data_IF_394657930021
#
_entry.id   IF_394657930021
#
_cell.length_a   1.000
_cell.length_b   1.000
_cell.length_c   1.000
_cell.angle_alpha   90.00
_cell.angle_beta   90.00
_cell.angle_gamma   90.00
#
_symmetry.space_group_name_H-M   'P 1'
#
loop_
_entity.id
_entity.type
_entity.pdbx_description
1 polymer ?
#
# COMPACT_ATOMS: atom_id res chain seq x y z
N UNK A 1 0.72 6.48 -24.31
CA UNK A 1 2.15 6.38 -23.29
C UNK A 1 1.19 4.83 -22.20
N UNK A 2 2.75 4.36 -23.09
CA UNK A 2 2.88 2.96 -22.34
C UNK A 2 3.17 2.83 -20.61
N UNK A 3 2.17 2.62 -20.09
CA UNK A 3 2.79 2.63 -18.30
C UNK A 3 2.89 1.41 -18.45
N UNK A 4 4.25 1.13 -18.56
CA UNK A 4 4.34 -0.83 -17.93
C UNK A 4 5.20 -0.34 -16.15
N UNK A 5 4.00 -1.04 -16.00
CA UNK A 5 3.94 -1.09 -14.45
C UNK A 5 4.94 -2.02 -14.24
N UNK A 6 5.91 -1.93 -13.87
CA UNK A 6 7.07 -2.55 -13.34
C UNK A 6 6.30 -2.77 -11.75
N UNK A 7 6.11 -4.14 -11.42
CA UNK A 7 5.64 -4.66 -9.91
C UNK A 7 7.44 -5.04 -9.63
N UNK A 8 7.91 -3.79 -9.22
CA UNK A 8 9.43 -4.14 -8.50
C UNK A 8 9.37 -4.63 -7.50
N UNK A 9 9.90 -5.53 -7.52
CA UNK A 9 10.03 -7.03 -6.40
C UNK A 9 9.29 -6.86 -4.86
N UNK A 10 8.72 -7.47 -4.97
CA UNK A 10 7.44 -7.97 -3.58
C UNK A 10 8.51 -8.17 -2.12
N UNK A 11 8.27 -7.02 -1.64
CA UNK A 11 9.06 -6.95 -0.58
C UNK A 11 9.03 -8.43 0.15
N UNK A 12 10.01 -9.15 0.68
CA UNK A 12 10.06 -10.97 1.26
C UNK A 12 9.13 -10.54 2.82
N UNK A 13 8.64 -9.17 3.15
CA UNK A 13 7.92 -8.80 4.03
C UNK A 13 6.19 -9.40 3.64
N UNK A 14 5.64 -9.68 2.09
CA UNK A 14 4.36 -8.94 2.54
C UNK A 14 3.54 -7.86 2.05
N UNK A 15 4.40 -6.97 2.36
CA UNK A 15 4.01 -5.63 2.35
C UNK A 15 3.83 -5.26 1.16
N UNK A 16 2.27 -4.10 0.74
CA UNK A 16 2.42 -3.49 -0.82
C UNK A 16 0.94 -1.91 -0.05
N UNK A 17 1.23 -1.43 -1.05
CA UNK A 17 0.21 -0.08 -0.70
C UNK A 17 -0.50 0.31 -2.51
N UNK A 18 -1.22 0.77 -2.32
CA UNK A 18 -2.06 1.27 -2.85
C UNK A 18 -3.70 2.03 -3.24
N UNK A 19 -4.23 2.40 -4.06
CA UNK A 19 -5.52 3.12 -3.55
C UNK A 19 -6.80 2.18 -3.36
N UNK A 20 -7.56 1.83 -2.48
CA UNK A 20 -8.69 1.04 -2.60
C UNK A 20 -9.99 1.25 -2.95
N UNK A 21 -10.27 2.91 -3.78
CA UNK A 21 -11.17 3.51 -4.07
C UNK A 21 -10.21 5.02 -4.63
N UNK A 22 -10.57 5.19 -6.39
CA UNK A 22 -10.11 7.04 -6.63
C UNK A 22 -10.87 7.58 -6.68
N UNK A 23 -11.48 8.75 -6.09
CA UNK A 23 -12.23 10.19 -6.15
C UNK A 23 -12.51 10.20 -7.79
N UNK A 24 -13.69 10.65 -7.83
CA UNK A 24 -14.18 11.34 -8.92
C UNK A 24 -14.41 9.70 -9.98
N UNK A 25 -14.10 8.99 -9.75
CA UNK A 25 -13.59 7.79 -10.78
C UNK A 25 -14.89 7.00 -10.90
N UNK A 26 -15.95 7.11 -12.25
CA UNK A 26 -17.27 5.98 -11.85
C UNK A 26 -16.60 4.58 -11.69
N UNK A 27 -17.38 3.87 -11.15
CA UNK A 27 -17.06 2.40 -10.32
C UNK A 27 -18.38 1.42 -11.57
N UNK A 28 -18.09 0.22 -11.38
CA UNK A 28 -19.00 -0.52 -12.17
C UNK A 28 -20.37 -0.71 -11.64
N UNK A 29 -20.83 -0.01 -10.56
CA UNK A 29 -22.52 0.16 -9.85
C UNK A 29 -22.49 1.99 -10.54
N UNK A 30 -22.09 2.28 -11.29
CA UNK A 30 -22.50 3.81 -11.86
C UNK A 30 -22.50 4.64 -9.72
N UNK A 31 -21.26 4.26 -9.24
CA UNK A 31 -21.30 5.06 -8.14
C UNK A 31 -20.02 5.70 -8.76
N UNK A 32 -19.48 7.00 -7.58
CA UNK A 32 -18.87 7.76 -7.72
C UNK A 32 -17.97 8.22 -6.03
N UNK A 33 -17.14 7.89 -5.60
CA UNK A 33 -17.24 8.38 -4.41
C UNK A 33 -16.57 9.50 -4.36
N UNK A 34 -17.06 10.48 -3.79
CA UNK A 34 -16.41 12.05 -3.13
C UNK A 34 -15.36 12.03 -2.13
N UNK A 35 -14.03 13.11 -2.23
CA UNK A 35 -13.52 13.41 -1.09
C UNK A 35 -14.21 13.60 -0.01
N UNK A 36 -13.28 12.96 0.99
CA UNK A 36 -14.22 13.28 2.22
C UNK A 36 -15.35 11.91 2.54
N UNK A 37 -15.51 11.27 1.92
CA UNK A 37 -16.50 10.13 1.90
C UNK A 37 -16.10 9.12 3.25
N UNK A 38 -14.82 8.78 3.41
CA UNK A 38 -14.33 8.07 4.25
C UNK A 38 -13.84 8.43 5.52
N UNK A 39 -13.67 9.76 5.97
CA UNK A 39 -13.25 10.54 7.28
C UNK A 39 -13.53 10.43 8.61
N UNK A 40 -15.20 9.55 8.39
CA UNK A 40 -15.57 9.42 9.78
C UNK A 40 -16.12 7.75 10.18
N UNK A 41 -15.91 7.14 8.58
CA UNK A 41 -15.61 5.61 9.06
C UNK A 41 -13.60 5.76 9.49
N UNK A 42 -13.18 6.23 9.10
CA UNK A 42 -11.76 6.04 9.63
C UNK A 42 -11.32 6.70 10.46
N UNK A 43 -11.67 7.71 11.33
CA UNK A 43 -12.10 8.27 12.66
C UNK A 43 -12.95 7.27 13.40
N UNK A 44 -13.53 6.31 13.15
CA UNK A 44 -14.09 5.34 14.13
C UNK A 44 -13.77 3.97 14.17
N UNK A 45 -12.66 3.66 13.09
CA UNK A 45 -11.86 2.79 13.39
C UNK A 45 -10.45 2.77 13.98
N UNK A 46 -10.17 4.35 13.82
CA UNK A 46 -8.59 4.60 14.77
C UNK A 46 -9.20 4.84 16.16
N UNK A 47 -10.44 5.42 16.43
CA UNK A 47 -11.09 5.32 18.10
C UNK A 47 -10.73 3.89 18.21
N UNK A 48 -11.22 3.04 17.49
CA UNK A 48 -11.39 2.13 18.18
C UNK A 48 -10.15 0.66 18.33
N UNK A 49 -8.82 1.38 18.02
CA UNK A 49 -7.68 0.65 17.62
C UNK A 49 -7.67 -0.08 17.04
N UNK A 50 -8.68 -0.39 15.74
CA UNK A 50 -8.70 -1.41 14.60
C UNK A 50 -8.88 -0.92 13.81
N UNK A 51 -9.09 -1.71 12.39
CA UNK A 51 -8.93 -1.34 10.77
C UNK A 51 -10.08 -2.45 10.52
N UNK A 52 -10.46 -2.18 9.10
CA UNK A 52 -11.54 -2.64 8.17
C UNK A 52 -10.50 -4.52 7.94
N UNK A 53 -11.51 -5.27 7.69
CA UNK A 53 -11.15 -6.88 7.68
C UNK A 53 -10.35 -6.49 6.28
N UNK A 54 -8.92 -7.09 5.80
CA UNK A 54 -8.40 -7.64 4.58
C UNK A 54 -8.81 -8.81 4.04
N UNK A 55 -9.02 -8.79 2.49
CA UNK A 55 -9.88 -10.37 2.71
C UNK A 55 -10.05 -10.14 1.25
N UNK A 56 -9.73 -11.86 0.86
CA UNK A 56 -9.58 -12.23 -0.45
C UNK A 56 -10.91 -12.32 -1.21
N UNK A 57 -11.60 -11.44 -2.45
CA UNK A 57 -12.71 -11.67 -3.22
C UNK A 57 -13.78 -11.20 -2.66
N UNK A 58 -13.54 -10.21 -1.63
CA UNK A 58 -14.63 -10.04 -0.15
C UNK A 58 -15.66 -10.97 0.29
N UNK A 59 -14.46 -12.20 0.19
CA UNK A 59 -15.12 -13.06 1.24
C UNK A 59 -14.76 -12.86 2.82
N UNK A 60 -15.56 -13.03 3.67
CA UNK A 60 -15.13 -12.93 5.21
C UNK A 60 -14.56 -14.16 5.77
N UNK A 61 -14.96 -15.09 5.04
CA UNK A 61 -14.18 -16.54 5.49
C UNK A 61 -12.61 -16.54 5.30
N UNK A 62 -11.97 -15.18 4.48
CA UNK A 62 -10.87 -15.49 4.02
C UNK A 62 -10.35 -14.34 4.04
N UNK A 63 -9.74 -13.90 5.42
CA UNK A 63 -9.11 -12.86 5.74
C UNK A 63 -7.30 -13.49 5.06
N UNK A 64 -6.50 -12.39 4.70
CA UNK A 64 -5.21 -12.40 3.88
C UNK A 64 -4.34 -11.89 4.35
N UNK A 65 -4.70 -10.88 5.63
CA UNK A 65 -3.47 -9.90 5.82
C UNK A 65 -4.64 -8.47 6.75
N UNK A 66 -3.79 -7.77 7.31
CA UNK A 66 -4.17 -6.57 8.05
C UNK A 66 -4.01 -5.43 7.08
N UNK A 67 -4.39 -4.46 7.25
CA UNK A 67 -3.85 -2.61 6.86
C UNK A 67 -3.37 -2.23 7.96
N UNK A 68 -2.33 -1.53 7.87
CA UNK A 68 -1.30 -1.08 8.57
C UNK A 68 -1.87 0.89 8.57
N UNK A 69 -2.12 1.25 7.42
CA UNK A 69 -2.66 2.52 7.17
C UNK A 69 -3.47 2.53 6.19
N UNK A 70 -4.65 3.83 6.87
CA UNK A 70 -5.49 3.80 5.88
C UNK A 70 -6.06 5.08 5.76
N UNK A 71 -5.74 6.11 4.93
CA UNK A 71 -5.98 7.76 4.78
C UNK A 71 -6.29 8.14 3.72
N UNK A 72 -7.66 8.80 3.23
CA UNK A 72 -7.64 10.20 2.51
C UNK A 72 -6.52 10.68 1.98
N UNK A 73 -6.13 10.65 0.32
CA UNK A 73 -5.53 11.74 0.38
C UNK A 73 -6.26 12.61 -0.95
N UNK A 74 -5.86 13.52 -1.84
CA UNK A 74 -6.17 14.22 -2.91
C UNK A 74 -6.87 13.33 -4.17
N UNK A 75 -6.02 11.89 -4.25
CA UNK A 75 -6.56 10.99 -5.45
C UNK A 75 -7.57 9.66 -4.93
N UNK A 76 -7.33 9.36 -3.76
CA UNK A 76 -8.46 8.35 -2.91
C UNK A 76 -8.26 8.41 -1.27
N UNK A 77 -8.78 6.87 -1.06
CA UNK A 77 -8.76 5.89 -0.09
C UNK A 77 -7.07 5.43 -0.32
N UNK A 78 -5.94 5.73 0.18
CA UNK A 78 -4.32 5.37 -0.16
C UNK A 78 -4.67 3.93 1.10
N UNK A 79 -4.24 3.07 0.81
CA UNK A 79 -4.13 1.41 1.79
C UNK A 79 -2.74 0.92 2.04
N UNK A 80 -2.17 0.94 3.16
CA UNK A 80 -1.22 0.15 2.97
C UNK A 80 -1.28 -1.17 3.93
N UNK A 81 -0.65 -2.10 3.46
CA UNK A 81 -1.34 -3.46 3.93
C UNK A 81 0.14 -4.36 4.28
N UNK A 82 -0.52 -5.59 4.75
CA UNK A 82 0.55 -6.52 5.02
C UNK A 82 0.34 -7.82 4.91
N UNK A 83 0.58 -8.35 4.37
CA UNK A 83 0.02 -10.24 3.64
C UNK A 83 0.31 -10.81 4.99
N UNK A 84 -0.58 -11.80 5.08
CA UNK A 84 0.12 -13.08 6.56
C UNK A 84 0.52 -14.16 5.77
N UNK A 85 2.19 -13.72 5.54
CA UNK A 85 2.59 -15.02 4.85
C UNK A 85 3.04 -16.39 5.40
N UNK A 86 2.59 -16.01 6.51
CA UNK A 86 2.52 -17.45 7.12
C UNK A 86 1.47 -18.19 7.21
N UNK A 87 0.35 -18.24 6.33
CA UNK A 87 -1.25 -18.74 6.37
C UNK A 87 -1.01 -18.98 5.04
N UNK A 88 -1.66 -20.54 4.43
CA UNK A 88 -1.81 -20.52 3.01
C UNK A 88 -2.37 -19.38 2.31
N UNK A 89 -3.72 -19.05 3.02
CA UNK A 89 -4.35 -18.03 1.75
C UNK A 89 -3.72 -16.57 1.57
N UNK A 90 -3.11 -16.12 2.57
CA UNK A 90 -1.63 -15.39 2.88
C UNK A 90 -0.98 -15.56 1.65
N UNK A 91 -0.14 -16.44 1.85
CA UNK A 91 0.98 -16.72 0.48
C UNK A 91 0.88 -16.95 -0.50
N UNK A 92 -0.85 -17.40 -1.12
CA UNK A 92 -1.54 -17.72 -2.71
C UNK A 92 -1.63 -16.36 -3.08
N UNK A 93 -2.21 -15.21 -1.93
CA UNK A 93 -2.60 -14.16 -2.34
C UNK A 93 -0.98 -13.57 -2.82
N UNK A 94 -0.15 -13.53 -2.07
CA UNK A 94 1.29 -12.87 -2.03
C UNK A 94 1.80 -13.13 -3.45
N UNK A 95 2.06 -14.90 -3.38
CA UNK A 95 2.35 -15.29 -4.80
C UNK A 95 1.82 -14.57 -6.43
N UNK A 96 0.47 -14.34 -6.38
CA UNK A 96 -0.88 -14.13 -7.11
C UNK A 96 -0.29 -12.58 -7.45
N UNK A 97 -0.10 -11.70 -6.24
CA UNK A 97 0.25 -10.22 -6.60
C UNK A 97 1.54 -9.81 -7.05
N UNK A 98 2.51 -10.66 -6.92
CA UNK A 98 4.11 -10.94 -7.36
C UNK A 98 3.99 -11.37 -8.70
N UNK A 99 3.29 -12.21 -9.29
CA UNK A 99 2.83 -12.29 -10.58
C UNK A 99 2.21 -11.42 -11.41
N UNK A 100 1.57 -10.52 -10.82
CA UNK A 100 0.85 -9.31 -11.79
C UNK A 100 -0.51 -10.06 -12.06
N UNK A 101 -0.77 -11.08 -11.97
CA UNK A 101 -2.24 -11.76 -11.80
C UNK A 101 -3.00 -11.43 -10.85
N UNK A 102 -2.87 -10.58 -10.03
CA UNK A 102 -4.17 -9.64 -9.56
C UNK A 102 -3.05 -8.69 -8.78
N UNK A 103 -3.76 -7.26 -8.72
CA UNK A 103 -3.50 -6.13 -8.35
C UNK A 103 -4.74 -5.13 -8.39
N UNK A 104 -6.04 -5.78 -8.19
CA UNK A 104 -7.28 -4.41 -8.22
C UNK A 104 -7.63 -4.81 -6.52
N UNK A 105 -7.63 -3.50 -6.19
CA UNK A 105 -8.43 -3.13 -4.94
C UNK A 105 -9.77 -3.12 -4.69
N UNK A 106 -10.80 -3.47 -3.74
CA UNK A 106 -11.93 -3.14 -4.14
C UNK A 106 -12.77 -3.14 -2.38
N UNK A 107 -13.54 -2.09 -2.52
CA UNK A 107 -14.26 -1.87 -1.06
C UNK A 107 -15.64 -2.60 -0.75
N UNK A 108 -15.49 -2.99 0.74
CA UNK A 108 -17.31 -3.23 0.96
C UNK A 108 -17.42 -2.41 2.38
N UNK A 109 -18.68 -2.04 1.86
CA UNK A 109 -19.30 -0.61 2.49
C UNK A 109 -20.62 -0.57 2.92
N UNK A 110 -21.08 -0.03 3.97
CA UNK A 110 -22.45 0.50 3.83
C UNK A 110 -22.90 2.22 3.40
N UNK A 111 -23.54 2.35 2.79
CA UNK A 111 -24.07 3.91 2.25
C UNK A 111 -24.47 4.31 3.40
N UNK A 112 -23.58 5.56 3.65
CA UNK A 112 -24.73 6.34 4.94
C UNK A 112 -25.17 7.72 4.12
N UNK A 113 -24.16 8.44 3.33
CA UNK A 113 -24.70 9.38 2.66
C UNK A 113 -24.84 9.57 1.02
N UNK A 114 -25.67 9.87 0.56
CA UNK A 114 -25.39 9.79 -1.48
C UNK A 114 -26.56 10.95 -1.83
N UNK A 115 -26.08 10.94 -2.88
CA UNK A 115 -27.11 12.03 -3.82
C UNK A 115 -27.02 11.36 -5.58
N UNK A 116 -27.83 11.61 -5.87
CA UNK A 116 -28.11 10.91 -7.86
C UNK A 116 -27.87 12.55 -8.22
N UNK A 117 -26.34 12.75 -9.23
CA UNK A 117 -25.91 13.41 -10.10
C UNK A 117 -26.46 13.03 -11.70
N UNK A 118 -27.63 13.96 -12.09
CA UNK A 118 -28.45 13.81 -13.35
C UNK A 118 -27.10 14.15 -14.69
N UNK A 119 -26.38 14.56 -14.30
CA UNK A 119 -25.72 15.30 -15.34
C UNK A 119 -24.48 14.27 -15.69
N UNK A 120 -23.80 13.36 -14.35
CA UNK A 120 -23.02 12.62 -14.60
C UNK A 120 -23.67 11.52 -14.59
N UNK A 121 -25.24 10.94 -14.51
CA UNK A 121 -25.95 9.91 -14.53
C UNK A 121 -25.51 8.71 -13.54
N UNK A 122 -24.96 9.57 -12.46
CA UNK A 122 -24.51 8.17 -11.38
C UNK A 122 -24.85 8.52 -10.21
N UNK A 123 -24.28 8.21 -9.04
CA UNK A 123 -24.61 8.11 -7.63
C UNK A 123 -23.62 8.48 -7.11
N UNK A 124 -23.67 9.65 -6.10
CA UNK A 124 -22.48 10.41 -5.63
C UNK A 124 -22.32 9.74 -4.31
N UNK A 125 -21.45 9.15 -4.09
CA UNK A 125 -21.41 8.86 -2.43
C UNK A 125 -20.52 9.88 -1.52
N UNK A 126 -20.43 10.38 -1.23
CA UNK A 126 -20.41 11.74 0.03
C UNK A 126 -19.69 10.79 1.26
N UNK A 127 -20.87 10.07 1.93
CA UNK A 127 -20.35 9.41 3.14
C UNK A 127 -20.26 7.80 3.29
N UNK A 128 -19.49 6.62 3.53
CA UNK A 128 -19.77 5.67 3.77
C UNK A 128 -18.94 5.02 4.81
N UNK A 129 -19.96 4.07 5.46
CA UNK A 129 -19.21 2.92 6.37
C UNK A 129 -18.12 1.86 5.99
N UNK A 130 -17.25 2.12 5.54
CA UNK A 130 -16.03 1.23 5.51
C UNK A 130 -16.06 -0.24 6.20
N UNK A 131 -16.30 -1.16 5.54
CA UNK A 131 -16.46 -2.81 6.05
C UNK A 131 -14.81 -3.49 6.30
N UNK A 132 -14.70 -3.54 5.13
CA UNK A 132 -13.47 -4.10 4.46
C UNK A 132 -12.93 -3.56 3.26
N UNK A 133 -11.86 -4.35 3.24
CA UNK A 133 -10.89 -4.20 1.81
C UNK A 133 -10.50 -5.15 1.55
N UNK A 134 -10.53 -5.69 -0.26
CA UNK A 134 -10.06 -6.75 -0.49
C UNK A 134 -9.33 -6.79 -1.63
N UNK A 135 -8.25 -7.82 -2.14
CA UNK A 135 -7.76 -7.89 -3.07
C UNK A 135 -8.35 -8.93 -3.91
N UNK A 136 -9.28 -8.29 -5.27
CA UNK A 136 -9.70 -8.89 -6.14
C UNK A 136 -9.00 -8.80 -7.86
N UNK A 137 -9.58 -9.46 -8.45
CA UNK A 137 -9.20 -9.35 -9.92
C UNK A 137 -9.54 -8.60 -10.68
N UNK A 138 -11.19 -8.24 -10.18
CA UNK A 138 -11.77 -7.60 -10.96
C UNK A 138 -11.54 -6.53 -10.16
N UNK A 139 -11.65 -5.33 -9.53
CA UNK A 139 -12.21 -4.20 -9.38
C UNK A 139 -13.23 -3.58 -9.45
N UNK A 140 -14.00 -3.42 -8.32
CA UNK A 140 -15.53 -2.37 -9.39
C UNK A 140 -15.00 -0.55 -9.18
N UNK A 141 -14.22 -0.33 -8.71
CA UNK A 141 -13.55 0.59 -9.27
C UNK A 141 -11.89 0.48 -10.23
N UNK A 142 -12.13 0.94 -11.53
CA UNK A 142 -10.77 0.55 -12.18
C UNK A 142 -9.92 0.83 -12.26
N UNK A 143 -9.29 2.20 -11.13
CA UNK A 143 -8.34 2.99 -10.51
C UNK A 143 -8.18 2.29 -9.63
N UNK A 144 -8.72 1.30 -8.76
CA UNK A 144 -8.60 0.98 -7.28
C UNK A 144 -7.58 -0.03 -7.20
N UNK A 145 -5.57 0.00 -7.39
CA UNK A 145 -4.71 -0.59 -7.83
C UNK A 145 -3.63 -0.94 -6.67
N UNK A 146 -3.05 -1.64 -6.45
CA UNK A 146 -1.78 -2.42 -6.10
C UNK A 146 -1.05 -1.41 -6.52
N UNK A 147 -0.48 -0.05 -6.36
CA UNK A 147 1.07 0.41 -6.98
C UNK A 147 2.15 -0.12 -6.91
N UNK A 148 2.45 -0.19 -5.67
CA UNK A 148 4.21 -0.22 -5.30
C UNK A 148 4.34 -1.58 -4.15
N UNK A 149 5.32 -2.66 -3.79
CA UNK A 149 5.37 -2.80 -2.84
C UNK A 149 6.80 -2.45 -2.03
N UNK A 150 6.60 -2.32 -0.60
CA UNK A 150 7.85 -1.55 -0.53
C UNK A 150 8.69 -2.51 0.38
N UNK A 151 10.20 -2.93 -0.33
CA UNK A 151 11.21 -3.25 0.20
C UNK A 151 11.12 -3.17 1.70
N UNK A 152 10.67 -3.64 2.88
CA UNK A 152 10.88 -3.44 4.13
C UNK A 152 12.55 -3.29 4.33
N UNK A 153 13.00 -2.47 4.70
CA UNK A 153 14.14 -2.25 4.96
C UNK A 153 14.33 -3.71 6.12
N UNK A 154 15.24 -4.58 5.86
CA UNK A 154 15.48 -5.78 6.49
C UNK A 154 17.02 -5.15 7.32
N UNK A 155 16.90 -5.22 8.65
CA UNK A 155 18.12 -4.69 9.28
C UNK A 155 19.35 -5.15 8.94
N UNK A 156 19.69 -5.69 8.14
CA UNK A 156 20.93 -5.95 7.26
C UNK A 156 21.12 -5.07 6.77
N UNK A 157 20.65 -4.35 5.91
CA UNK A 157 21.11 -2.86 4.93
C UNK A 157 21.47 -1.82 5.81
N UNK A 158 21.26 -1.84 6.91
CA UNK A 158 21.40 -0.38 8.01
C UNK A 158 22.77 -0.98 8.52
N UNK A 159 23.32 -2.28 8.66
CA UNK A 159 23.94 -2.76 9.09
C UNK A 159 25.37 -2.70 8.15
N UNK A 160 25.31 -3.15 6.97
CA UNK A 160 26.09 -3.32 5.74
C UNK A 160 26.27 -1.31 5.12
N UNK A 161 25.60 -0.66 5.24
CA UNK A 161 25.62 0.54 5.33
C UNK A 161 26.62 1.22 6.30
N UNK A 162 26.41 0.98 7.44
CA UNK A 162 27.30 1.35 8.76
C UNK A 162 28.92 0.83 8.42
N UNK A 163 29.02 -0.18 8.08
CA UNK A 163 30.10 -1.16 7.81
C UNK A 163 30.93 -0.48 6.93
N UNK A 164 30.65 -0.23 5.80
CA UNK A 164 30.56 0.50 4.57
C UNK A 164 31.23 1.97 5.22
N UNK A 165 30.87 2.33 6.15
CA UNK A 165 31.17 4.30 6.24
C UNK A 165 32.06 3.95 7.09
N UNK A 166 32.20 3.08 7.90
CA UNK A 166 33.68 2.51 9.00
C UNK A 166 34.75 2.07 8.33
N UNK A 167 34.91 1.26 7.38
CA UNK A 167 35.59 1.19 6.03
C UNK A 167 35.96 2.71 5.47
N UNK A 168 35.16 3.40 4.93
CA UNK A 168 35.89 4.62 4.65
C UNK A 168 36.47 5.37 5.25
N UNK A 169 35.97 5.31 6.51
CA UNK A 169 36.45 6.26 7.64
C UNK A 169 38.15 5.86 8.25
N UNK A 170 38.35 4.35 8.22
CA UNK A 170 39.62 3.38 8.44
C UNK A 170 40.82 3.43 7.22
N UNK A 171 40.20 3.89 5.85
CA UNK A 171 41.31 3.40 4.79
C UNK A 171 41.39 5.42 4.45
N UNK A 172 40.36 6.47 4.98
CA UNK A 172 40.95 7.92 5.24
C UNK A 172 42.15 8.18 6.34
N UNK A 173 41.81 7.67 7.15
CA UNK A 173 42.73 7.71 8.43
C UNK A 173 44.86 7.15 7.97
N UNK A 174 44.44 5.89 7.47
CA UNK A 174 45.47 4.98 6.89
C UNK A 174 46.58 5.75 6.16
N UNK A 175 45.47 6.99 4.95
CA UNK A 175 46.40 7.70 4.38
C UNK A 175 46.89 8.84 4.93
N UNK A 176 46.66 9.32 5.69
CA UNK A 176 47.33 10.47 6.69
C UNK A 176 48.45 10.19 7.39
N UNK A 177 49.02 9.27 7.65
CA UNK A 177 50.01 8.75 8.58
C UNK A 177 51.52 8.68 7.58
N UNK A 178 50.88 9.33 6.27
CA UNK A 178 52.39 9.08 5.13
C UNK A 178 52.94 10.17 4.64
N UNK A 179 53.25 11.21 5.93
CA UNK A 179 54.17 11.98 5.33
C UNK A 179 55.17 12.80 6.64
N UNK A 180 55.96 11.95 6.64
CA UNK A 180 57.15 13.14 7.64
C UNK A 180 58.32 12.53 7.55
N UNK A 181 58.67 11.99 6.56
CA UNK A 181 60.61 11.71 6.51
C UNK A 181 61.35 13.11 5.81
N UNK A 182 61.41 13.87 6.99
CA UNK A 182 62.77 15.25 6.28
C UNK A 182 63.80 14.03 6.58
N UNK A 183 65.08 14.83 5.23
CA UNK A 183 66.47 14.44 5.55
C UNK A 183 66.78 14.98 6.20
N UNK A 184 67.97 15.13 6.54
CA UNK A 184 68.92 15.78 7.29
C UNK A 184 70.34 14.90 6.81
N UNK A 185 71.16 15.41 5.92
CA UNK A 185 72.90 14.79 6.07
C UNK A 185 73.06 13.70 6.09
#
# INVERSE_FOLDING_TARGET
MDVRWQLKELSSSGYFLGYASVFATRDDHNEIVERGAFKKTLQRWQQRASAPAMLWMHDPSRPIGRWRTLAEDEVGLHAEGQLALRTRQGMEAYELLKLGAINGLSIGYRVVGSRYDAVRRARILSDVDLIEISLVTFPANPAARVRAVKEGQSRGAVLHAGIRALHRAACALSSSTRRTHVWYE
#
